data_IF_495012816861
#
_entry.id   IF_495012816861
#
_cell.length_a   1.000
_cell.length_b   1.000
_cell.length_c   1.000
_cell.angle_alpha   90.00
_cell.angle_beta   90.00
_cell.angle_gamma   90.00
#
_symmetry.space_group_name_H-M   'P 1'
#
loop_
_entity.id
_entity.type
_entity.pdbx_description
1 polymer ?
#
# COMPACT_ATOMS: atom_id res chain seq x y z
N UNK A 1 -17.93 -6.12 -10.96
CA UNK A 1 -17.12 -4.75 -10.74
C UNK A 1 -15.14 -4.98 -10.08
N UNK A 2 -14.72 -4.34 -10.79
CA UNK A 2 -12.87 -4.28 -10.91
C UNK A 2 -12.82 -3.05 -10.27
N UNK A 3 -11.59 -3.05 -9.52
CA UNK A 3 -10.74 -1.49 -9.28
C UNK A 3 -10.45 -0.85 -10.52
N UNK A 4 -10.02 0.08 -10.35
CA UNK A 4 -9.59 0.87 -11.22
C UNK A 4 -7.79 1.03 -11.12
N UNK A 5 -7.23 1.02 -9.97
CA UNK A 5 -6.01 0.11 -9.55
C UNK A 5 -5.97 -0.99 -8.81
N UNK A 6 -4.86 -1.43 -8.97
CA UNK A 6 -4.17 -2.41 -7.74
C UNK A 6 -4.00 -2.15 -6.84
N UNK A 7 -4.15 -2.46 -5.46
CA UNK A 7 -3.15 -2.56 -4.12
C UNK A 7 -2.27 -1.70 -4.73
N UNK A 8 -0.96 -2.62 -5.48
CA UNK A 8 0.22 -1.76 -5.01
C UNK A 8 0.12 -0.72 -6.15
N UNK A 9 -0.31 -0.47 -6.89
CA UNK A 9 -0.20 0.90 -7.32
C UNK A 9 -0.76 1.57 -6.93
N UNK A 10 -2.13 2.13 -6.42
CA UNK A 10 -2.87 2.51 -5.19
C UNK A 10 -1.44 3.06 -4.62
N UNK A 11 -1.04 1.90 -3.62
CA UNK A 11 -0.04 2.48 -2.76
C UNK A 11 0.97 3.19 -3.17
N UNK A 12 1.53 3.03 -4.37
CA UNK A 12 3.15 3.79 -4.92
C UNK A 12 2.51 4.87 -5.22
N UNK A 13 1.01 4.99 -5.61
CA UNK A 13 0.64 6.24 -6.04
C UNK A 13 0.84 7.02 -4.66
N UNK A 14 0.18 6.57 -3.57
CA UNK A 14 0.16 7.45 -2.18
C UNK A 14 1.78 8.07 -2.17
N UNK A 15 2.42 6.95 -1.67
CA UNK A 15 4.02 7.27 -1.55
C UNK A 15 4.66 8.05 -2.55
N UNK A 16 4.73 8.38 -4.01
CA UNK A 16 4.91 8.85 -5.07
C UNK A 16 4.86 10.67 -4.28
N UNK A 17 3.78 10.73 -3.38
CA UNK A 17 3.30 12.33 -3.15
C UNK A 17 3.86 12.21 -1.79
N UNK A 18 4.75 11.59 -0.99
CA UNK A 18 5.00 11.84 0.13
C UNK A 18 6.40 12.25 0.23
N UNK A 19 6.98 12.98 1.49
CA UNK A 19 7.98 12.84 1.79
C UNK A 19 9.03 11.74 2.07
N UNK A 20 10.19 12.04 1.11
CA UNK A 20 11.10 10.61 1.30
C UNK A 20 10.44 9.15 0.38
N UNK A 21 9.06 9.47 -0.38
CA UNK A 21 8.47 8.57 -0.69
C UNK A 21 8.69 7.65 0.59
N UNK A 22 7.96 7.87 1.81
CA UNK A 22 7.49 7.18 2.59
C UNK A 22 6.43 7.36 3.49
N UNK A 23 5.65 6.35 3.94
CA UNK A 23 4.60 6.18 4.86
C UNK A 23 4.59 4.99 5.68
N UNK A 24 3.61 5.37 6.52
CA UNK A 24 2.88 3.88 7.37
C UNK A 24 1.77 3.26 6.64
N UNK A 25 1.52 1.90 6.65
CA UNK A 25 0.59 1.23 6.19
C UNK A 25 -0.62 2.16 6.72
N UNK A 26 -1.05 2.16 7.46
CA UNK A 26 -2.48 3.01 8.27
C UNK A 26 -2.57 4.44 7.41
N UNK A 27 -1.56 5.04 7.38
CA UNK A 27 -1.59 6.82 6.54
C UNK A 27 -1.94 6.11 5.06
N UNK A 28 -1.23 5.27 4.26
CA UNK A 28 -1.50 4.94 3.23
C UNK A 28 -3.10 4.20 3.26
N UNK A 29 -3.45 3.43 3.96
CA UNK A 29 -4.64 2.92 3.73
C UNK A 29 -5.97 3.71 4.22
N UNK A 30 -5.10 5.01 4.84
CA UNK A 30 -6.31 5.88 5.44
C UNK A 30 -6.31 6.90 3.71
N UNK A 31 -5.44 7.31 3.06
CA UNK A 31 -5.15 8.15 1.78
C UNK A 31 -6.34 7.07 0.88
N UNK A 32 -5.86 6.18 0.86
CA UNK A 32 -6.40 5.16 -0.28
C UNK A 32 -8.21 5.03 -0.41
N UNK A 33 -8.73 5.24 0.94
CA UNK A 33 -9.74 5.10 1.44
C UNK A 33 -10.55 7.12 1.11
N UNK A 34 -9.80 7.68 1.54
CA UNK A 34 -10.04 9.03 1.53
C UNK A 34 -10.43 9.74 -0.14
N UNK A 35 -9.41 8.66 -0.58
CA UNK A 35 -9.48 8.95 -2.61
C UNK A 35 -10.32 8.27 -3.24
N UNK A 36 -11.03 6.91 -2.39
CA UNK A 36 -11.55 6.02 -2.73
C UNK A 36 -10.66 4.87 -4.03
N UNK A 37 -9.65 4.67 -3.83
CA UNK A 37 -8.23 4.02 -5.56
C UNK A 37 -8.64 2.58 -5.41
N UNK A 38 -9.28 2.28 -4.31
CA UNK A 38 -8.80 0.57 -4.10
C UNK A 38 -11.07 0.08 -3.41
N UNK A 39 -11.78 0.61 -4.00
CA UNK A 39 -13.18 0.44 -3.32
C UNK A 39 -13.43 -0.53 -2.88
N UNK A 40 -13.34 -2.05 -3.55
CA UNK A 40 -13.12 -3.28 -3.44
C UNK A 40 -12.42 -3.82 -3.27
N UNK A 41 -12.98 -4.59 -1.89
CA UNK A 41 -11.73 -5.02 -1.04
C UNK A 41 -12.16 -6.60 -0.85
N UNK A 42 -11.76 -7.70 -0.23
CA UNK A 42 -11.56 -9.25 -0.45
C UNK A 42 -10.59 -9.40 0.75
N UNK A 43 -11.43 -10.18 1.50
CA UNK A 43 -10.65 -10.66 2.67
C UNK A 43 -11.46 -9.68 3.99
N UNK A 44 -11.45 -10.18 5.19
CA UNK A 44 -12.31 -9.86 6.25
C UNK A 44 -11.00 -9.27 7.14
N UNK A 45 -10.24 -8.35 6.45
CA UNK A 45 -8.81 -7.71 7.02
C UNK A 45 -8.92 -5.94 6.84
N UNK A 46 -7.93 -5.59 7.94
CA UNK A 46 -8.09 -4.31 7.51
C UNK A 46 -7.69 -3.98 6.30
N UNK A 47 -7.63 -2.83 5.56
CA UNK A 47 -6.60 -2.17 4.24
C UNK A 47 -5.55 -2.51 4.39
N UNK A 48 -4.77 -1.39 5.96
CA UNK A 48 -3.84 -1.78 6.42
C UNK A 48 -2.72 -2.97 6.69
N UNK A 49 -3.59 -3.62 6.96
CA UNK A 49 -2.77 -5.25 7.36
C UNK A 49 -2.65 -5.67 5.73
N UNK A 50 -4.00 -5.62 4.88
CA UNK A 50 -3.78 -5.63 3.09
C UNK A 50 -2.57 -5.59 2.82
N UNK A 51 -2.30 -4.37 2.96
CA UNK A 51 -1.10 -3.39 2.56
C UNK A 51 0.39 -3.93 2.95
N UNK A 52 0.24 -4.16 4.38
CA UNK A 52 1.48 -4.28 5.07
C UNK A 52 1.90 -5.88 4.24
N UNK A 53 0.79 -7.31 4.48
CA UNK A 53 0.84 -8.17 3.64
C UNK A 53 1.30 -8.08 2.35
N UNK A 54 0.89 -7.37 1.61
CA UNK A 54 0.95 -6.90 -0.22
C UNK A 54 2.52 -6.72 0.21
N UNK A 55 3.42 -5.93 0.48
CA UNK A 55 3.87 -5.10 0.40
C UNK A 55 5.78 -5.62 1.01
N UNK A 56 4.94 -6.37 1.99
CA UNK A 56 6.04 -7.04 2.57
C UNK A 56 6.67 -8.77 1.97
N UNK A 57 5.50 -9.65 1.68
CA UNK A 57 5.36 -10.56 1.20
C UNK A 57 6.80 -11.02 0.32
N UNK A 58 7.95 -11.81 0.64
CA UNK A 58 9.11 -12.19 0.05
C UNK A 58 8.55 -12.77 -1.33
N UNK A 59 7.96 -13.65 -1.63
CA UNK A 59 7.31 -14.15 -3.29
C UNK A 59 6.54 -13.00 -3.90
N UNK A 60 6.67 -11.90 -3.32
CA UNK A 60 5.91 -11.23 -3.81
C UNK A 60 6.28 -10.27 -5.86
N UNK A 61 5.55 -10.00 -6.67
CA UNK A 61 6.57 -9.90 -7.89
C UNK A 61 6.79 -8.57 -7.45
N UNK A 62 6.42 -7.63 -6.50
CA UNK A 62 6.41 -6.32 -5.89
C UNK A 62 7.59 -6.06 -5.37
N UNK A 63 7.77 -6.87 -4.82
CA UNK A 63 8.64 -6.74 -3.37
C UNK A 63 9.86 -5.89 -3.63
N UNK A 64 10.93 -6.11 -4.73
CA UNK A 64 11.81 -4.69 -5.27
C UNK A 64 11.16 -3.30 -5.29
N UNK A 65 10.13 -3.42 -5.40
CA UNK A 65 9.37 -1.62 -4.94
C UNK A 65 9.28 -1.30 -3.94
N UNK A 66 9.61 -1.89 -2.83
CA UNK A 66 9.03 -1.41 -1.33
C UNK A 66 10.14 -1.73 -0.38
N UNK A 67 11.12 -0.83 -0.20
CA UNK A 67 11.94 -0.79 1.26
C UNK A 67 11.40 -0.72 2.73
N UNK A 68 11.18 -1.78 3.21
CA UNK A 68 10.91 -1.56 4.37
C UNK A 68 11.71 -1.20 5.30
N UNK A 69 11.08 0.11 6.09
CA UNK A 69 11.98 1.34 6.82
C UNK A 69 11.72 1.54 8.36
N UNK A 70 10.35 0.36 8.69
CA UNK A 70 10.31 -0.06 9.92
C UNK A 70 9.08 -0.79 10.32
N UNK A 71 9.26 -1.37 11.38
CA UNK A 71 7.83 -2.73 11.42
C UNK A 71 6.67 -1.80 10.54
N UNK A 72 6.21 -0.45 10.46
CA UNK A 72 4.97 -0.23 10.53
C UNK A 72 5.18 0.91 9.30
N UNK A 73 6.29 1.02 8.63
CA UNK A 73 6.42 2.17 7.50
C UNK A 73 7.54 1.28 6.33
N UNK A 74 6.93 1.47 5.09
CA UNK A 74 7.45 1.17 4.06
C UNK A 74 8.00 2.77 2.67
N UNK A 75 9.02 2.66 2.36
CA UNK A 75 9.59 3.26 1.20
C UNK A 75 9.24 2.81 -0.14
N UNK A 76 8.92 3.54 -0.87
CA UNK A 76 8.55 3.23 -2.76
C UNK A 76 9.93 3.51 -3.12
N UNK A 77 10.89 2.84 -3.69
CA UNK A 77 12.38 2.88 -3.93
C UNK A 77 12.27 2.89 -5.83
#
# INVERSE_FOLDING_TARGET
>A
MKNLLTLHEAVILILLKKPNRTASYDEIAKEIEKRNLFPIRKGNISLSEQIKLRTSIASSKYKHLFQKVSENEIRFT
#
